data_IF_867212557355
#
_entry.id   IF_867212557355
#
_cell.length_a   1.000
_cell.length_b   1.000
_cell.length_c   1.000
_cell.angle_alpha   90.00
_cell.angle_beta   90.00
_cell.angle_gamma   90.00
#
_symmetry.space_group_name_H-M   'P 1'
#
loop_
_entity.id
_entity.type
_entity.pdbx_description
1 polymer ?
#
# COMPACT_ATOMS: atom_id res chain seq x y z
N UNK A 1 2.79 11.20 9.04
CA UNK A 1 3.58 11.68 7.71
C UNK A 1 2.80 11.39 6.79
N UNK A 2 3.03 12.62 5.48
CA UNK A 2 2.58 12.57 3.86
C UNK A 2 4.05 12.42 3.53
N UNK A 3 4.35 11.66 2.59
CA UNK A 3 5.65 11.32 2.18
C UNK A 3 6.26 12.36 1.35
N UNK A 4 5.82 13.28 0.57
CA UNK A 4 5.60 14.32 0.10
C UNK A 4 5.05 15.53 1.13
N UNK A 5 5.14 16.08 2.16
CA UNK A 5 4.43 17.63 3.11
C UNK A 5 4.27 18.67 1.71
N UNK A 6 4.79 18.95 1.42
CA UNK A 6 4.82 19.81 0.06
C UNK A 6 4.38 20.00 -1.04
N UNK A 7 3.58 18.27 -0.90
CA UNK A 7 2.53 18.35 -2.18
C UNK A 7 0.97 18.61 -1.52
N UNK A 8 -0.08 19.76 -1.67
CA UNK A 8 -1.21 19.89 -1.12
C UNK A 8 -1.94 18.47 -1.64
N UNK A 9 -3.24 18.34 -1.33
CA UNK A 9 -4.08 17.05 -0.66
C UNK A 9 -5.02 17.04 -2.25
N UNK A 10 -5.21 18.63 -3.12
CA UNK A 10 -5.71 18.65 -4.30
C UNK A 10 -4.83 18.30 -5.33
N UNK A 11 -3.57 18.79 -5.43
CA UNK A 11 -2.40 18.42 -6.36
C UNK A 11 -2.18 16.84 -6.38
N UNK A 12 -1.85 16.26 -5.32
CA UNK A 12 -2.25 14.64 -5.11
C UNK A 12 -3.19 14.09 -5.75
N UNK A 13 -4.09 14.82 -5.59
CA UNK A 13 -5.57 13.91 -6.12
C UNK A 13 -5.76 14.35 -7.94
N UNK A 14 -5.33 15.50 -8.02
CA UNK A 14 -5.24 16.00 -9.47
C UNK A 14 -4.25 14.98 -10.29
N UNK A 15 -2.73 14.90 -9.35
CA UNK A 15 -1.96 13.79 -10.24
C UNK A 15 -2.38 12.41 -10.17
N UNK A 16 -3.04 11.94 -9.22
CA UNK A 16 -3.78 10.44 -9.40
C UNK A 16 -4.89 10.63 -10.48
N UNK A 17 -5.44 11.51 -11.11
CA UNK A 17 -6.60 11.74 -11.85
C UNK A 17 -5.78 11.39 -13.24
N UNK A 18 -4.90 11.96 -13.29
CA UNK A 18 -4.36 12.36 -14.63
C UNK A 18 -2.96 11.36 -14.58
N UNK A 19 -2.41 10.48 -13.73
CA UNK A 19 -1.68 9.13 -14.08
C UNK A 19 -2.40 8.22 -14.49
N UNK A 20 -4.11 7.95 -14.29
CA UNK A 20 -4.87 6.92 -14.86
C UNK A 20 -5.66 6.89 -15.90
N UNK A 21 -5.28 8.60 -16.49
CA UNK A 21 -6.11 9.10 -17.23
C UNK A 21 -5.65 8.86 -18.61
N UNK A 22 -3.92 8.60 -18.09
CA UNK A 22 -2.70 8.44 -19.25
C UNK A 22 -2.95 6.86 -19.70
N UNK A 23 -3.10 5.93 -18.67
CA UNK A 23 -2.97 4.69 -19.14
C UNK A 23 -3.73 3.66 -19.53
N UNK A 24 -5.13 4.22 -18.99
CA UNK A 24 -6.16 4.01 -19.25
C UNK A 24 -6.98 3.33 -20.77
N UNK A 25 -6.21 3.91 -21.89
CA UNK A 25 -6.06 3.60 -23.31
C UNK A 25 -5.62 2.61 -23.55
N UNK A 26 -4.76 2.16 -22.84
CA UNK A 26 -4.08 1.15 -23.22
C UNK A 26 -4.62 -0.01 -22.12
N UNK A 27 -5.58 0.18 -21.42
CA UNK A 27 -6.29 -1.42 -20.64
C UNK A 27 -6.10 -2.90 -20.91
N UNK A 28 -6.24 -3.14 -21.98
CA UNK A 28 -5.42 -4.03 -22.87
C UNK A 28 -4.19 -4.49 -22.96
N UNK A 29 -3.05 -3.53 -22.64
CA UNK A 29 -1.85 -3.97 -22.09
C UNK A 29 -1.27 -4.42 -20.76
N UNK A 30 -2.10 -3.98 -20.16
CA UNK A 30 -1.52 -4.53 -18.64
C UNK A 30 -2.89 -5.30 -18.00
N UNK A 31 -2.47 -5.83 -16.87
CA UNK A 31 -3.47 -6.82 -16.40
C UNK A 31 -3.35 -5.94 -14.62
N UNK A 32 -4.92 -5.34 -14.67
CA UNK A 32 -5.60 -4.72 -13.49
C UNK A 32 -5.77 -5.67 -12.30
N UNK A 33 -5.49 -5.90 -11.03
CA UNK A 33 -5.43 -6.33 -9.67
C UNK A 33 -6.27 -5.73 -8.85
N UNK A 34 -7.07 -6.37 -7.96
CA UNK A 34 -8.14 -5.40 -7.32
C UNK A 34 -7.16 -5.53 -5.93
N UNK A 35 -6.81 -4.80 -4.90
CA UNK A 35 -6.37 -3.92 -4.00
C UNK A 35 -6.56 -5.75 -2.66
N UNK A 36 -7.58 -6.15 -2.68
CA UNK A 36 -7.93 -7.45 -2.03
C UNK A 36 -7.18 -8.65 -2.49
N UNK A 37 -6.97 -8.70 -3.84
CA UNK A 37 -6.50 -9.76 -4.63
C UNK A 37 -5.15 -10.02 -4.62
N UNK A 38 -4.21 -8.64 -4.96
CA UNK A 38 -3.06 -8.67 -4.83
C UNK A 38 -2.32 -9.11 -3.20
N UNK A 39 -3.10 -8.78 -1.90
CA UNK A 39 -2.79 -9.00 -1.04
C UNK A 39 -3.30 -10.00 -0.48
N UNK A 40 -3.96 -10.66 -0.63
CA UNK A 40 -4.95 -12.25 -0.29
C UNK A 40 -4.90 -13.36 -1.02
N UNK A 41 -4.58 -12.77 -2.70
CA UNK A 41 -4.50 -13.90 -3.56
C UNK A 41 -3.67 -13.82 -5.09
N UNK A 42 -2.41 -13.31 -4.54
CA UNK A 42 -1.69 -12.95 -5.48
C UNK A 42 -1.37 -13.92 -6.71
N UNK A 43 -1.33 -14.87 -6.30
CA UNK A 43 -1.27 -16.23 -7.00
C UNK A 43 -2.40 -16.17 -8.02
N UNK A 44 -3.57 -15.48 -8.37
CA UNK A 44 -4.48 -15.05 -9.37
C UNK A 44 -3.93 -14.32 -10.45
N UNK A 45 -3.37 -12.99 -9.63
CA UNK A 45 -3.07 -12.21 -10.66
C UNK A 45 -1.84 -12.61 -11.37
N UNK A 46 -0.88 -13.19 -11.18
CA UNK A 46 -0.15 -14.00 -11.38
C UNK A 46 -0.20 -14.74 -12.45
N UNK A 47 -1.32 -15.98 -12.59
CA UNK A 47 -1.85 -16.61 -13.44
C UNK A 47 -2.73 -15.90 -14.80
N UNK A 48 -3.18 -13.99 -14.25
CA UNK A 48 -3.67 -13.57 -15.38
C UNK A 48 -2.77 -12.66 -16.26
N UNK A 49 -1.64 -12.80 -15.61
CA UNK A 49 -0.53 -12.17 -16.49
C UNK A 49 0.32 -13.50 -17.26
N UNK A 50 0.19 -14.74 -16.96
CA UNK A 50 0.86 -15.70 -17.68
C UNK A 50 -0.65 -15.62 -19.06
N UNK A 51 -1.54 -15.74 -18.77
CA UNK A 51 -2.38 -16.06 -19.95
C UNK A 51 -2.26 -14.87 -20.99
N UNK A 52 -1.80 -13.87 -20.31
CA UNK A 52 -2.12 -12.23 -21.03
C UNK A 52 -0.61 -12.76 -21.63
N UNK A 53 0.27 -12.46 -21.56
CA UNK A 53 1.91 -12.16 -22.22
C UNK A 53 2.73 -13.47 -22.68
N UNK A 54 1.75 -15.33 -22.30
CA UNK A 54 2.43 -16.38 -22.56
C UNK A 54 3.46 -16.56 -21.66
N UNK A 55 3.19 -15.73 -20.43
CA UNK A 55 4.44 -16.04 -19.37
C UNK A 55 4.11 -17.48 -19.02
N UNK A 56 5.44 -17.88 -18.05
CA UNK A 56 4.94 -19.33 -17.02
C UNK A 56 5.96 -18.73 -15.94
N UNK A 57 5.59 -17.69 -15.02
CA UNK A 57 5.33 -17.31 -13.89
C UNK A 57 4.86 -18.27 -12.67
N UNK A 58 5.63 -18.54 -11.60
CA UNK A 58 5.09 -19.97 -11.09
C UNK A 58 3.45 -18.73 -9.86
N UNK A 59 3.01 -18.95 -10.08
CA UNK A 59 1.78 -18.56 -9.27
C UNK A 59 1.85 -18.63 -7.72
N UNK A 60 1.91 -17.70 -6.77
CA UNK A 60 2.40 -17.68 -5.71
C UNK A 60 1.34 -18.37 -4.45
N UNK A 61 1.92 -18.98 -3.61
CA UNK A 61 0.86 -19.68 -2.63
C UNK A 61 1.06 -19.07 -1.42
N UNK A 62 -0.23 -18.59 -1.12
CA UNK A 62 -0.78 -17.75 0.17
C UNK A 62 -0.97 -18.68 1.16
N UNK A 63 0.52 -19.56 1.49
CA UNK A 63 0.95 -19.99 3.09
C UNK A 63 1.50 -19.15 4.02
N UNK A 64 0.97 -19.64 4.75
CA UNK A 64 1.56 -19.04 6.50
C UNK A 64 3.85 -18.91 6.17
N UNK A 65 3.81 -19.96 5.93
CA UNK A 65 5.55 -19.80 5.40
C UNK A 65 5.97 -19.10 4.55
N UNK A 66 5.02 -18.81 3.50
CA UNK A 66 5.38 -18.16 2.50
C UNK A 66 5.38 -16.91 2.42
N UNK A 67 4.71 -16.18 3.77
CA UNK A 67 3.96 -14.92 3.63
C UNK A 67 5.25 -14.73 4.71
N UNK A 68 5.96 -15.14 5.43
CA UNK A 68 7.19 -15.14 6.49
C UNK A 68 8.24 -14.69 6.16
N UNK A 69 8.06 -15.37 5.02
CA UNK A 69 9.51 -15.37 4.01
C UNK A 69 9.51 -13.95 3.62
N UNK A 70 8.32 -13.97 2.62
CA UNK A 70 8.18 -12.40 1.96
C UNK A 70 8.34 -11.00 2.73
N UNK A 71 7.94 -11.61 4.47
CA UNK A 71 8.00 -10.30 5.56
C UNK A 71 9.53 -10.19 6.04
N UNK A 72 10.36 -11.23 5.73
CA UNK A 72 11.53 -10.94 6.01
C UNK A 72 12.38 -10.43 4.85
N UNK A 73 12.11 -10.39 3.69
CA UNK A 73 12.88 -9.94 2.49
C UNK A 73 12.44 -8.55 2.65
N UNK A 74 11.24 -8.31 2.88
CA UNK A 74 10.93 -7.18 3.30
C UNK A 74 11.59 -6.13 4.40
N UNK A 75 11.33 -6.95 5.44
CA UNK A 75 12.08 -6.13 6.76
C UNK A 75 13.68 -5.98 6.16
N UNK A 76 14.42 -7.33 5.10
CA UNK A 76 16.03 -6.86 5.02
C UNK A 76 16.19 -5.45 4.23
N UNK A 77 14.78 -5.56 2.89
CA UNK A 77 15.39 -4.44 2.18
C UNK A 77 15.09 -2.90 2.68
N UNK A 78 13.58 -3.23 3.48
CA UNK A 78 14.10 -1.66 4.25
C UNK A 78 14.85 -1.18 5.39
N UNK A 79 15.43 -2.20 6.08
CA UNK A 79 16.68 -1.89 6.69
C UNK A 79 18.10 -1.71 5.94
N UNK A 80 17.94 -2.57 4.75
CA UNK A 80 19.14 -2.04 3.72
C UNK A 80 19.24 -0.38 3.17
N UNK A 81 17.63 -0.36 2.74
CA UNK A 81 17.82 1.07 2.12
C UNK A 81 17.27 2.44 2.69
N UNK A 82 17.45 2.47 4.27
CA UNK A 82 17.54 3.12 5.38
C UNK A 82 18.94 2.92 5.84
N UNK A 83 19.81 1.96 5.79
CA UNK A 83 20.82 2.00 6.48
C UNK A 83 20.59 2.07 8.09
N UNK A 84 19.42 0.91 8.60
CA UNK A 84 19.30 0.43 9.69
C UNK A 84 20.00 -0.54 9.99
N UNK A 85 19.91 -0.42 11.50
CA UNK A 85 20.62 -2.16 12.39
C UNK A 85 19.12 -2.92 12.72
N UNK A 86 18.23 -2.14 12.78
CA UNK A 86 16.92 -2.79 13.25
C UNK A 86 15.71 -2.36 13.06
N UNK A 87 14.80 -2.93 12.15
CA UNK A 87 13.41 -2.43 11.74
C UNK A 87 12.73 -1.17 12.39
N UNK A 88 12.67 -0.28 11.76
CA UNK A 88 11.37 0.73 12.52
C UNK A 88 10.15 -0.23 12.60
N UNK A 89 9.31 -0.07 13.14
CA UNK A 89 8.07 -0.90 13.35
C UNK A 89 7.19 0.36 12.84
N UNK A 90 7.45 1.43 13.05
CA UNK A 90 6.61 2.64 12.73
C UNK A 90 6.69 2.97 10.89
N UNK A 91 7.26 1.86 10.21
CA UNK A 91 7.66 2.48 8.83
C UNK A 91 7.96 1.36 8.09
N UNK A 92 7.90 0.46 8.41
CA UNK A 92 8.53 -1.13 7.58
C UNK A 92 6.91 -1.33 6.84
N UNK A 93 7.15 -2.49 6.24
CA UNK A 93 6.66 -2.17 4.67
C UNK A 93 5.12 -3.28 4.79
N UNK A 94 5.59 -3.71 6.18
CA UNK A 94 4.67 -5.12 6.17
C UNK A 94 3.61 -4.84 7.49
N UNK A 95 2.42 -5.54 7.51
CA UNK A 95 1.74 -5.34 8.77
C UNK A 95 2.37 -4.84 10.17
N UNK A 96 2.24 -4.47 10.86
CA UNK A 96 3.04 -3.92 12.12
C UNK A 96 1.62 -3.16 12.74
N UNK A 97 1.77 -3.88 14.51
CA UNK A 97 0.81 -3.28 15.35
C UNK A 97 0.73 -2.19 15.90
N UNK A 98 2.28 -1.37 15.63
CA UNK A 98 2.61 -0.61 16.04
C UNK A 98 1.92 0.72 15.30
N UNK A 99 2.11 0.34 13.55
CA UNK A 99 1.26 1.11 13.03
C UNK A 99 -0.27 1.15 12.39
N UNK A 100 -0.87 -0.04 12.93
CA UNK A 100 -2.35 0.16 13.45
C UNK A 100 -2.81 0.81 14.98
N UNK A 101 -2.05 1.02 15.93
CA UNK A 101 -2.39 1.31 17.08
C UNK A 101 -2.13 3.19 17.39
N UNK A 102 -1.34 3.39 15.96
CA UNK A 102 -0.99 4.79 15.67
C UNK A 102 -2.30 5.26 14.65
N UNK A 103 -2.55 4.73 13.69
CA UNK A 103 -3.79 4.99 13.07
C UNK A 103 -4.55 4.97 14.04
N UNK A 104 -5.21 4.33 14.25
CA UNK A 104 -6.09 4.35 15.68
C UNK A 104 -6.05 5.53 16.31
N UNK A 105 -4.95 6.15 16.71
CA UNK A 105 -4.94 6.74 17.83
C UNK A 105 -5.17 8.31 17.17
N UNK A 106 -4.42 8.32 15.49
CA UNK A 106 -4.92 9.57 14.78
C UNK A 106 -6.29 9.56 14.25
N UNK A 107 -7.21 8.45 14.22
CA UNK A 107 -8.08 8.43 13.97
C UNK A 107 -9.09 9.22 15.49
N UNK A 108 -8.96 8.64 16.21
CA UNK A 108 -9.53 8.91 17.64
C UNK A 108 -8.95 10.99 17.24
N UNK A 109 -8.14 11.45 17.26
CA UNK A 109 -7.97 12.74 17.29
C UNK A 109 -8.90 13.50 16.02
N UNK A 110 -8.75 12.88 15.50
CA UNK A 110 -9.62 13.60 14.23
C UNK A 110 -10.94 13.93 14.32
N UNK A 111 -11.64 12.59 14.78
CA UNK A 111 -12.93 12.57 15.07
C UNK A 111 -13.28 13.54 16.71
N UNK A 112 -12.27 13.59 17.28
CA UNK A 112 -12.62 14.77 18.30
C UNK A 112 -11.95 15.88 17.73
N UNK A 113 -11.63 16.27 16.92
CA UNK A 113 -11.02 17.31 16.70
C UNK A 113 -12.36 18.43 15.69
N UNK A 114 -12.97 17.72 15.22
CA UNK A 114 -14.26 17.78 13.87
C UNK A 114 -15.29 18.10 14.97
N UNK A 115 -15.48 17.01 15.66
CA UNK A 115 -16.31 17.56 17.20
C UNK A 115 -16.35 18.88 17.73
N UNK A 116 -14.84 19.08 18.15
CA UNK A 116 -14.64 20.42 18.34
C UNK A 116 -14.82 21.54 17.46
N UNK A 117 -14.38 21.35 16.17
CA UNK A 117 -14.94 22.65 15.49
C UNK A 117 -16.47 22.58 14.54
N UNK A 118 -17.49 21.36 14.84
CA UNK A 118 -18.52 21.70 14.93
C UNK A 118 -19.57 22.37 16.31
N UNK A 119 -18.81 22.91 17.11
CA UNK A 119 -19.24 23.02 18.77
C UNK A 119 -18.90 24.48 18.18
N UNK A 120 -17.76 25.38 17.76
CA UNK A 120 -17.22 26.49 17.45
C UNK A 120 -17.89 27.45 16.62
N UNK A 121 -18.09 26.45 15.30
CA UNK A 121 -19.20 26.99 14.28
C UNK A 121 -20.32 27.06 14.35
N UNK A 122 -21.14 27.34 15.23
CA UNK A 122 -22.89 27.49 15.47
C UNK A 122 -23.01 28.02 16.63
#
# INVERSE_FOLDING_TARGET
>A
LVREPHISAEQALKDYIRFYRTVVPYRDKFVVGRFEEVTTKFGKVIRRVNARFGTNFKPFEHTEENLQKVFQIVEEMHKEAQGLREVKEEAVGRPSAKREMLKKKAETKLETAKAKNAVIGS
#
